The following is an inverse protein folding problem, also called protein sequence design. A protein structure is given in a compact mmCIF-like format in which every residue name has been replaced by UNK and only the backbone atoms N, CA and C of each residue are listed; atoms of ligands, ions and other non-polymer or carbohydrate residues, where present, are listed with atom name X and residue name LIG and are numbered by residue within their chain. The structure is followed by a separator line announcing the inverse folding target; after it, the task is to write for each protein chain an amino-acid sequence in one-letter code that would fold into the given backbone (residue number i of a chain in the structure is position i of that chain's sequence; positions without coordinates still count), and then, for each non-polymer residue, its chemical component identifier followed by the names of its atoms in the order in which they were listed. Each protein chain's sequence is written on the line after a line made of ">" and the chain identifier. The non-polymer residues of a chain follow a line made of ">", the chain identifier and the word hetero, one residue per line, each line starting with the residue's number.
data_IF_180896987950
#
_entry.id   IF_180896987950
#
_cell.length_a   1.000
_cell.length_b   1.000
_cell.length_c   1.000
_cell.angle_alpha   90.00
_cell.angle_beta   90.00
_cell.angle_gamma   90.00
#
_symmetry.space_group_name_H-M   'P 1'
#
loop_
_entity.id
_entity.type
_entity.pdbx_description
1 polymer ?
#
# COMPACT_ATOMS: atom_id res chain seq x y z
N UNK A 1 19.46 6.84 -25.95
CA UNK A 1 19.09 6.64 -27.37
C UNK A 1 20.24 5.35 -27.44
N UNK A 2 21.47 4.76 -26.76
CA UNK A 2 22.03 3.74 -26.91
C UNK A 2 21.31 2.48 -26.14
N UNK A 3 20.28 2.81 -24.71
CA UNK A 3 19.48 1.37 -23.99
C UNK A 3 18.16 0.76 -24.87
N UNK A 4 17.66 1.76 -25.62
CA UNK A 4 16.77 1.56 -26.56
C UNK A 4 16.81 0.53 -27.71
N UNK A 5 18.13 0.99 -28.41
CA UNK A 5 18.64 -0.41 -29.47
C UNK A 5 18.83 -1.35 -29.10
N UNK A 6 19.26 -1.50 -27.66
CA UNK A 6 20.03 -2.79 -27.56
C UNK A 6 18.70 -3.67 -26.85
N UNK A 7 17.57 -2.91 -26.23
CA UNK A 7 16.51 -3.83 -26.29
C UNK A 7 15.78 -4.52 -27.17
N UNK A 8 15.60 -3.96 -28.48
CA UNK A 8 15.22 -4.16 -29.65
C UNK A 8 16.03 -5.15 -30.38
N UNK A 9 17.30 -5.25 -30.10
CA UNK A 9 18.32 -6.36 -30.45
C UNK A 9 17.76 -7.37 -30.01
N UNK A 10 17.91 -6.95 -28.87
CA UNK A 10 17.61 -8.39 -27.62
C UNK A 10 15.96 -9.00 -27.92
N UNK A 11 15.22 -8.61 -28.09
CA UNK A 11 14.05 -8.89 -28.59
C UNK A 11 14.06 -9.67 -29.63
N UNK A 12 14.57 -8.94 -30.88
CA UNK A 12 14.64 -10.09 -32.13
C UNK A 12 15.53 -10.90 -31.92
N UNK A 13 16.34 -11.13 -30.91
CA UNK A 13 17.34 -12.28 -30.81
C UNK A 13 16.53 -13.50 -30.22
N UNK A 14 15.98 -12.91 -29.21
CA UNK A 14 15.07 -13.89 -27.74
C UNK A 14 13.76 -14.44 -29.13
N UNK A 15 13.14 -13.77 -29.45
CA UNK A 15 12.01 -14.25 -30.22
C UNK A 15 12.49 -15.04 -31.67
N UNK A 16 13.85 -14.78 -32.01
CA UNK A 16 13.91 -15.80 -33.02
C UNK A 16 14.24 -16.82 -32.61
N UNK A 17 15.22 -17.28 -31.71
CA UNK A 17 15.43 -18.12 -30.27
C UNK A 17 14.15 -19.09 -30.41
N UNK A 18 12.89 -18.50 -29.68
CA UNK A 18 11.88 -18.21 -28.77
C UNK A 18 11.36 -19.83 -30.31
N UNK A 19 11.38 -19.15 -31.48
CA UNK A 19 10.68 -19.85 -32.75
C UNK A 19 11.14 -21.51 -32.87
N UNK A 20 12.46 -22.08 -32.54
CA UNK A 20 13.15 -23.16 -32.16
C UNK A 20 12.94 -23.62 -30.51
N UNK A 21 12.84 -23.02 -30.03
CA UNK A 21 12.36 -23.40 -28.24
C UNK A 21 11.67 -22.78 -27.77
N UNK A 22 9.96 -22.98 -28.28
CA UNK A 22 9.08 -22.38 -27.40
C UNK A 22 8.34 -22.60 -25.99
N UNK A 23 8.97 -23.34 -25.67
CA UNK A 23 8.63 -23.69 -24.53
C UNK A 23 9.75 -23.54 -23.35
N UNK A 24 10.82 -22.46 -24.17
CA UNK A 24 12.05 -22.00 -22.71
C UNK A 24 11.34 -20.70 -22.16
N UNK A 25 11.43 -21.41 -20.90
CA UNK A 25 10.91 -20.36 -19.69
C UNK A 25 11.46 -19.40 -19.45
N UNK A 26 13.50 -19.59 -19.85
CA UNK A 26 13.69 -18.09 -19.82
C UNK A 26 13.56 -17.40 -20.35
N UNK A 27 13.35 -17.74 -21.73
CA UNK A 27 13.15 -17.33 -22.66
C UNK A 27 11.71 -16.10 -22.81
N UNK A 28 10.95 -16.85 -22.54
CA UNK A 28 9.73 -16.45 -22.40
C UNK A 28 9.40 -14.95 -21.17
N UNK A 29 10.28 -15.74 -20.37
CA UNK A 29 10.13 -14.52 -19.07
C UNK A 29 10.94 -12.96 -19.34
N UNK A 30 12.29 -13.43 -19.95
CA UNK A 30 13.03 -12.15 -20.39
C UNK A 30 11.97 -11.22 -21.54
N UNK A 31 11.64 -11.60 -22.57
CA UNK A 31 10.77 -11.36 -23.93
C UNK A 31 9.70 -10.77 -22.57
N UNK A 32 8.75 -11.33 -22.05
CA UNK A 32 7.77 -10.07 -21.52
C UNK A 32 8.32 -9.08 -20.44
N UNK A 33 9.65 -9.15 -19.62
CA UNK A 33 10.59 -8.37 -19.19
C UNK A 33 10.55 -7.58 -20.08
N UNK A 34 11.37 -7.45 -21.38
CA UNK A 34 11.55 -6.68 -21.99
C UNK A 34 10.37 -5.93 -22.62
N UNK A 35 9.26 -6.46 -23.11
CA UNK A 35 8.19 -5.12 -23.67
C UNK A 35 7.17 -5.06 -22.53
N UNK A 36 7.38 -5.35 -21.17
CA UNK A 36 6.99 -4.14 -19.74
C UNK A 36 7.87 -3.30 -19.80
N UNK A 37 9.11 -2.99 -20.05
CA UNK A 37 10.44 -1.86 -20.01
C UNK A 37 9.86 -1.04 -21.63
N UNK A 38 9.54 -1.46 -22.35
CA UNK A 38 8.99 -1.07 -23.60
C UNK A 38 7.88 -0.32 -23.58
N UNK A 39 7.11 -0.37 -22.24
CA UNK A 39 5.84 -0.33 -22.29
C UNK A 39 4.59 -0.76 -23.66
N UNK A 40 5.21 -2.00 -24.10
CA UNK A 40 4.44 -2.95 -24.68
C UNK A 40 3.35 -3.89 -24.16
N UNK A 41 2.74 -3.56 -22.80
CA UNK A 41 1.96 -4.77 -21.99
C UNK A 41 1.19 -5.63 -22.34
N UNK A 42 0.17 -5.37 -23.23
CA UNK A 42 -0.35 -6.68 -23.90
C UNK A 42 0.20 -7.84 -24.35
N UNK A 43 1.56 -7.57 -25.33
CA UNK A 43 2.72 -8.33 -25.93
C UNK A 43 3.36 -9.18 -24.51
N UNK A 44 3.54 -8.43 -23.55
CA UNK A 44 4.31 -8.69 -22.38
C UNK A 44 3.51 -9.95 -21.22
N UNK A 45 2.17 -9.39 -21.51
CA UNK A 45 1.05 -10.23 -20.46
C UNK A 45 0.91 -11.58 -21.72
N UNK A 46 0.99 -11.93 -22.93
CA UNK A 46 0.75 -12.48 -23.82
C UNK A 46 2.12 -13.59 -23.29
N UNK A 47 3.36 -13.66 -23.55
CA UNK A 47 4.29 -13.99 -23.06
C UNK A 47 3.90 -15.03 -21.73
N UNK A 48 3.84 -13.87 -20.57
CA UNK A 48 3.35 -14.30 -19.13
C UNK A 48 2.43 -15.42 -19.00
N UNK A 49 1.26 -15.64 -20.42
CA UNK A 49 0.46 -16.15 -19.97
C UNK A 49 0.38 -17.74 -20.79
N UNK A 50 2.01 -17.46 -21.74
CA UNK A 50 2.28 -18.49 -22.64
C UNK A 50 3.38 -19.10 -21.30
N UNK A 51 3.59 -18.65 -20.11
CA UNK A 51 4.63 -19.39 -19.47
C UNK A 51 3.67 -20.35 -18.17
N UNK A 52 2.71 -19.46 -18.11
CA UNK A 52 1.39 -19.82 -17.35
C UNK A 52 0.60 -21.13 -17.70
N UNK A 53 0.75 -21.27 -19.19
CA UNK A 53 0.05 -22.59 -19.97
C UNK A 53 1.32 -23.55 -20.20
N UNK A 54 2.40 -23.60 -19.60
CA UNK A 54 3.47 -24.36 -19.45
C UNK A 54 3.22 -25.58 -17.79
N UNK A 55 3.07 -26.34 -17.06
CA UNK A 55 3.00 -27.13 -16.06
C UNK A 55 4.07 -26.83 -15.52
N UNK A 56 4.62 -25.86 -15.28
CA UNK A 56 5.93 -25.12 -14.03
C UNK A 56 5.39 -25.34 -12.94
N UNK A 57 4.22 -25.18 -12.17
CA UNK A 57 3.49 -25.64 -10.95
C UNK A 57 3.26 -24.13 -10.78
N UNK A 58 3.20 -23.82 -9.21
CA UNK A 58 2.77 -22.48 -8.61
C UNK A 58 3.98 -21.77 -9.21
N UNK A 59 4.08 -20.81 -9.26
CA UNK A 59 5.34 -19.69 -9.86
C UNK A 59 4.58 -18.55 -9.20
N UNK A 60 4.86 -18.26 -7.76
CA UNK A 60 4.90 -17.05 -6.93
C UNK A 60 5.20 -15.71 -7.60
N UNK A 61 6.64 -16.11 -7.92
CA UNK A 61 7.48 -14.92 -9.24
C UNK A 61 6.52 -14.63 -10.89
N UNK A 62 6.17 -16.29 -11.20
CA UNK A 62 5.42 -15.43 -12.18
C UNK A 62 3.81 -14.78 -11.85
N UNK A 63 3.48 -14.82 -10.53
CA UNK A 63 2.18 -14.13 -10.48
C UNK A 63 2.08 -12.67 -10.28
N UNK A 64 3.25 -12.91 -9.56
CA UNK A 64 3.75 -11.47 -9.13
C UNK A 64 4.16 -10.46 -10.35
N UNK A 65 4.85 -11.25 -11.30
CA UNK A 65 5.66 -10.26 -12.29
C UNK A 65 3.97 -10.17 -13.06
N UNK A 66 3.44 -10.71 -13.22
CA UNK A 66 2.16 -10.31 -14.06
C UNK A 66 1.14 -9.38 -13.51
N UNK A 67 1.39 -9.43 -11.84
CA UNK A 67 0.25 -8.39 -11.16
C UNK A 67 1.27 -6.70 -11.31
N UNK A 68 2.19 -7.04 -11.33
CA UNK A 68 3.08 -5.72 -11.67
C UNK A 68 2.93 -5.10 -12.86
N UNK A 69 2.92 -5.53 -13.81
CA UNK A 69 2.39 -5.15 -15.52
C UNK A 69 1.52 -4.76 -15.18
N UNK A 70 0.43 -4.94 -15.04
CA UNK A 70 -0.85 -4.87 -15.28
C UNK A 70 -1.15 -3.47 -14.55
N UNK A 71 -0.40 -3.52 -13.25
CA UNK A 71 -0.45 -2.11 -12.25
C UNK A 71 0.17 -1.13 -13.52
N UNK A 72 1.20 -1.51 -13.96
CA UNK A 72 2.15 -0.50 -14.92
C UNK A 72 1.24 -0.16 -16.09
N UNK A 73 0.25 -0.75 -16.49
CA UNK A 73 -0.16 -0.60 -17.86
C UNK A 73 -1.51 0.44 -17.44
N UNK A 74 -1.92 0.11 -16.17
CA UNK A 74 -2.72 1.20 -15.48
C UNK A 74 -2.12 2.24 -15.46
N UNK A 75 -0.89 2.76 -14.88
CA UNK A 75 -0.40 3.41 -14.11
C UNK A 75 -0.06 4.42 -15.57
N UNK A 76 0.40 3.46 -16.90
CA UNK A 76 0.72 4.25 -18.18
C UNK A 76 -0.28 4.86 -18.94
N UNK A 77 -1.45 4.35 -18.81
CA UNK A 77 -3.10 4.60 -19.62
C UNK A 77 -3.47 5.72 -18.60
N UNK A 78 -3.19 6.02 -17.37
CA UNK A 78 -3.35 6.93 -16.52
C UNK A 78 -2.49 8.45 -17.12
N UNK A 79 -1.40 7.75 -17.11
CA UNK A 79 -0.25 9.13 -17.46
C UNK A 79 -0.64 9.65 -19.13
N UNK A 80 -0.91 8.53 -19.54
CA UNK A 80 -0.83 9.23 -21.18
C UNK A 80 -2.19 9.94 -21.01
N UNK A 81 -3.10 10.00 -20.25
CA UNK A 81 -4.14 11.46 -20.08
C UNK A 81 -4.12 12.59 -19.93
N UNK A 82 -4.12 13.49 -20.60
CA UNK A 82 -3.81 15.31 -20.49
C UNK A 82 -4.68 15.45 -19.13
N UNK A 83 -4.02 15.60 -17.93
CA UNK A 83 -4.15 15.99 -16.71
C UNK A 83 -5.03 17.27 -16.84
N UNK A 84 -4.91 18.08 -17.88
CA UNK A 84 -5.62 19.50 -18.29
C UNK A 84 -6.62 19.90 -19.08
N UNK A 85 -6.52 18.59 -19.60
CA UNK A 85 -7.55 18.20 -20.60
C UNK A 85 -9.21 18.22 -19.90
N UNK A 86 -9.91 18.98 -20.44
CA UNK A 86 -11.40 19.53 -19.55
C UNK A 86 -12.17 18.05 -19.86
N UNK A 87 -12.01 17.20 -20.69
CA UNK A 87 -12.58 16.03 -21.15
C UNK A 87 -12.17 14.69 -20.54
N UNK A 88 -11.09 14.73 -19.51
CA UNK A 88 -10.77 13.08 -19.20
C UNK A 88 -10.99 13.09 -17.53
N UNK A 89 -11.59 14.02 -16.80
CA UNK A 89 -11.25 13.47 -15.36
C UNK A 89 -11.69 12.02 -14.90
N UNK A 90 -13.18 11.75 -15.23
CA UNK A 90 -13.75 10.58 -15.00
C UNK A 90 -12.66 9.44 -15.32
N UNK A 91 -12.41 9.67 -16.52
CA UNK A 91 -11.88 8.58 -16.70
C UNK A 91 -10.05 8.17 -16.01
N UNK A 92 -9.64 9.41 -15.57
CA UNK A 92 -8.83 9.32 -14.78
C UNK A 92 -9.19 8.10 -13.75
N UNK A 93 -10.88 8.83 -12.88
CA UNK A 93 -11.13 8.15 -11.77
C UNK A 93 -11.43 6.94 -11.86
N UNK A 94 -11.82 6.75 -13.15
CA UNK A 94 -12.53 5.20 -13.29
C UNK A 94 -11.12 4.41 -13.64
N UNK A 95 -10.16 4.82 -14.23
CA UNK A 95 -8.60 3.97 -14.18
C UNK A 95 -8.34 3.62 -12.59
N UNK A 96 -8.34 4.87 -12.19
CA UNK A 96 -7.80 4.36 -10.75
C UNK A 96 -8.89 3.52 -9.84
N UNK A 97 -10.18 3.52 -9.65
CA UNK A 97 -10.92 2.58 -9.61
C UNK A 97 -10.70 1.19 -10.25
N UNK A 98 -10.58 1.28 -11.45
CA UNK A 98 -10.19 -0.48 -11.68
C UNK A 98 -8.74 -0.55 -11.36
N UNK A 99 -7.78 0.22 -11.37
CA UNK A 99 -6.35 -0.31 -10.51
C UNK A 99 -6.38 -0.91 -9.03
N UNK A 100 -7.54 -0.07 -7.94
CA UNK A 100 -7.09 -0.25 -7.07
C UNK A 100 -8.45 -1.85 -6.72
N UNK A 101 -9.44 -1.90 -7.58
CA UNK A 101 -9.73 -3.47 -7.47
C UNK A 101 -9.24 -4.52 -7.75
N UNK A 102 -8.39 -4.41 -8.70
CA UNK A 102 -7.23 -5.50 -9.42
C UNK A 102 -6.77 -5.77 -8.14
N UNK A 103 -5.64 -4.35 -7.52
CA UNK A 103 -4.99 -5.18 -6.46
C UNK A 103 -5.48 -5.34 -5.14
N UNK A 104 -6.37 -4.95 -4.86
CA UNK A 104 -7.23 -5.60 -3.77
C UNK A 104 -7.39 -7.17 -4.38
N UNK A 105 -8.13 -7.80 -5.36
CA UNK A 105 -8.60 -8.69 -6.02
C UNK A 105 -7.05 -10.00 -5.25
N UNK A 106 -5.76 -9.21 -5.95
CA UNK A 106 -4.81 -9.79 -6.26
C UNK A 106 -4.37 -10.40 -4.90
N UNK A 107 -4.31 -9.40 -3.78
CA UNK A 107 -3.98 -8.85 -2.22
C UNK A 107 -5.53 -9.93 -2.09
N UNK A 108 -6.03 -10.03 -2.04
CA UNK A 108 -7.63 -10.87 -1.42
C UNK A 108 -6.51 -12.34 -1.88
N UNK A 109 -6.24 -12.84 -3.16
CA UNK A 109 -6.01 -14.20 -3.91
C UNK A 109 -4.29 -14.82 -2.99
N UNK A 110 -3.57 -13.88 -3.21
CA UNK A 110 -2.72 -14.15 -2.13
C UNK A 110 -2.57 -14.44 -0.84
N UNK A 111 -3.21 -13.58 -0.20
CA UNK A 111 -4.02 -14.55 1.50
C UNK A 111 -4.95 -15.48 1.23
N UNK A 112 -5.73 -16.00 0.87
CA UNK A 112 -6.25 -17.30 0.25
C UNK A 112 -5.21 -18.61 0.28
N UNK A 113 -4.05 -18.02 -0.67
CA UNK A 113 -2.93 -19.15 -1.16
C UNK A 113 -2.12 -19.38 -0.10
N UNK A 114 -1.94 -18.23 0.96
CA UNK A 114 -0.73 -18.31 2.25
C UNK A 114 -1.87 -17.78 3.23
N UNK A 115 -3.22 -18.79 4.04
CA UNK A 115 -3.84 -17.91 4.76
C UNK A 115 -2.35 -17.22 6.28
N UNK A 116 -1.85 -17.74 6.24
CA UNK A 116 -0.66 -17.89 7.66
C UNK A 116 0.20 -17.08 7.75
N UNK A 117 0.15 -16.36 6.42
CA UNK A 117 1.13 -15.57 6.11
C UNK A 117 0.75 -13.83 6.55
N UNK A 118 1.30 -13.62 7.81
CA UNK A 118 0.72 -12.50 8.88
C UNK A 118 1.36 -11.04 8.08
N UNK A 119 2.02 -11.06 7.08
CA UNK A 119 2.82 -9.99 6.02
C UNK A 119 1.65 -9.86 5.14
N UNK A 120 0.95 -10.66 4.57
CA UNK A 120 -0.11 -10.46 3.46
C UNK A 120 -1.21 -10.35 4.23
N UNK A 121 -1.71 -10.56 5.40
CA UNK A 121 -2.90 -10.23 5.65
C UNK A 121 -2.56 -8.74 6.05
N UNK A 122 -1.29 -8.39 6.91
CA UNK A 122 -1.14 -6.67 7.10
C UNK A 122 -1.39 -6.32 5.62
N UNK A 123 -0.78 -6.33 4.55
CA UNK A 123 -1.09 -5.65 3.39
C UNK A 123 -2.44 -5.97 3.04
N UNK A 124 -3.01 -6.78 2.78
CA UNK A 124 -4.63 -7.26 2.54
C UNK A 124 -5.17 -5.72 3.61
N UNK A 125 -4.65 -5.42 4.76
CA UNK A 125 -5.70 -5.04 6.04
C UNK A 125 -5.69 -3.07 5.17
N UNK A 126 -4.12 -2.58 4.53
CA UNK A 126 -3.93 -1.50 4.05
C UNK A 126 -4.69 -1.35 3.44
N UNK A 127 -4.75 -1.97 2.30
CA UNK A 127 -5.71 -2.39 0.47
C UNK A 127 -7.29 -1.97 1.39
N UNK A 128 -7.72 -3.00 2.10
CA UNK A 128 -9.41 -2.56 2.65
C UNK A 128 -9.42 -1.40 3.01
N UNK A 129 -8.72 -0.85 4.11
CA UNK A 129 -8.89 0.40 4.52
C UNK A 129 -8.75 2.26 3.93
N UNK A 130 -7.87 1.47 2.53
CA UNK A 130 -7.61 2.74 1.19
C UNK A 130 -9.31 2.16 0.39
N UNK A 131 -9.44 1.18 0.36
CA UNK A 131 -10.71 1.24 -0.55
C UNK A 131 -11.98 1.80 0.77
N UNK A 132 -11.84 1.69 2.02
CA UNK A 132 -13.14 1.78 2.83
C UNK A 132 -13.84 0.95 3.56
N UNK A 133 -13.26 -0.44 2.78
CA UNK A 133 -13.91 -1.66 3.52
C UNK A 133 -13.24 -1.93 5.02
N UNK A 134 -13.94 -0.76 6.03
CA UNK A 134 -13.09 -0.72 7.46
C UNK A 134 -13.46 -2.02 8.22
N UNK A 135 -14.32 -2.82 7.70
CA UNK A 135 -14.59 -3.99 9.03
C UNK A 135 -13.74 -5.40 8.66
N UNK A 136 -13.62 -4.90 7.26
CA UNK A 136 -12.60 -5.82 6.78
C UNK A 136 -11.24 -5.86 7.10
N UNK A 137 -10.67 -4.32 6.78
CA UNK A 137 -9.70 -3.82 7.10
C UNK A 137 -9.12 -4.10 8.39
N UNK A 138 -10.06 -4.03 9.71
CA UNK A 138 -10.34 -4.36 11.09
C UNK A 138 -9.35 -6.30 11.51
N UNK A 139 -10.61 -6.95 10.69
CA UNK A 139 -10.40 -8.58 10.67
C UNK A 139 -9.21 -8.33 10.21
N UNK A 140 -8.43 -8.18 9.02
CA UNK A 140 -6.95 -8.63 8.61
C UNK A 140 -5.81 -7.65 9.79
N UNK A 141 -6.24 -7.04 10.48
CA UNK A 141 -4.71 -6.36 11.20
C UNK A 141 -4.98 -6.56 12.45
N UNK A 142 -6.39 -7.20 12.63
CA UNK A 142 -6.42 -8.30 14.02
C UNK A 142 -5.34 -9.46 13.96
N UNK A 143 -5.81 -10.11 12.88
CA UNK A 143 -4.36 -11.12 12.71
C UNK A 143 -3.13 -11.23 12.42
N UNK A 144 -2.85 -9.27 11.64
CA UNK A 144 -1.52 -9.07 11.68
C UNK A 144 -0.56 -8.58 12.93
N UNK A 145 -1.44 -8.23 13.92
CA UNK A 145 -0.52 -8.37 14.93
C UNK A 145 -0.06 -9.28 15.68
N UNK A 146 -0.48 -10.31 15.03
CA UNK A 146 0.60 -11.65 15.90
C UNK A 146 2.12 -11.76 14.88
N UNK A 147 2.17 -10.84 13.74
CA UNK A 147 3.54 -10.87 12.81
C UNK A 147 4.24 -9.45 14.03
N UNK A 148 5.62 -10.06 14.99
CA UNK A 148 6.48 -9.23 15.90
C UNK A 148 6.80 -8.13 14.72
N UNK A 149 6.96 -8.05 13.62
CA UNK A 149 7.65 -6.71 13.07
C UNK A 149 6.67 -5.69 12.54
N UNK A 150 5.62 -6.36 12.41
CA UNK A 150 4.43 -5.44 12.08
C UNK A 150 3.30 -5.00 13.24
N UNK A 151 3.72 -5.38 14.04
CA UNK A 151 2.37 -5.71 15.24
C UNK A 151 2.60 -4.22 16.03
N UNK A 152 3.07 -3.18 16.05
CA UNK A 152 2.83 -1.74 15.97
C UNK A 152 2.34 -0.87 15.15
N UNK A 153 2.45 -1.49 13.95
CA UNK A 153 1.93 -0.75 12.48
C UNK A 153 0.67 -1.49 12.82
N UNK A 154 -0.01 -2.49 12.57
CA UNK A 154 -0.86 -3.26 12.62
C UNK A 154 -1.79 -2.54 14.31
N UNK A 155 -1.75 -2.33 15.26
CA UNK A 155 -2.38 -1.95 16.47
C UNK A 155 -2.75 -0.15 16.01
N UNK A 156 -1.15 0.74 15.13
CA UNK A 156 -1.93 1.94 14.89
C UNK A 156 -2.96 2.03 13.82
N UNK A 157 -3.10 0.74 12.18
CA UNK A 157 -3.74 0.81 12.01
C UNK A 157 -5.39 0.46 12.48
N UNK A 158 -4.99 -0.52 13.34
CA UNK A 158 -6.48 -1.28 13.87
C UNK A 158 -6.88 0.53 14.99
N UNK A 159 -5.92 0.96 15.52
CA UNK A 159 -7.04 2.29 16.20
C UNK A 159 -7.60 3.12 14.75
N UNK A 160 -6.94 3.58 14.15
CA UNK A 160 -7.41 4.34 12.90
C UNK A 160 -8.71 3.45 12.38
N UNK A 161 -8.87 2.76 12.09
CA UNK A 161 -10.17 1.78 11.72
C UNK A 161 -10.91 2.21 13.09
N UNK A 162 -11.01 2.09 14.56
CA UNK A 162 -11.88 2.28 15.48
C UNK A 162 -12.30 3.82 15.12
N UNK A 163 -11.28 4.70 15.35
CA UNK A 163 -11.53 6.00 14.75
C UNK A 163 -12.53 6.21 14.18
N UNK A 164 -12.15 5.47 12.42
CA UNK A 164 -12.99 5.50 11.65
C UNK A 164 -14.18 5.35 11.94
N UNK A 165 -14.79 4.12 12.34
CA UNK A 165 -16.10 3.87 12.86
C UNK A 165 -16.26 4.40 14.57
N UNK A 166 -15.76 5.55 14.56
CA UNK A 166 -16.49 6.23 15.69
C UNK A 166 -16.70 5.33 17.40
N UNK A 167 -15.33 4.31 17.36
CA UNK A 167 -15.20 3.91 18.44
C UNK A 167 -14.12 4.00 19.04
N UNK A 168 -14.13 5.58 19.70
CA UNK A 168 -12.98 6.62 20.06
C UNK A 168 -12.13 5.92 21.41
N UNK A 169 -13.03 5.13 21.64
CA UNK A 169 -12.49 4.01 23.43
C UNK A 169 -11.92 3.11 22.74
N UNK A 170 -11.98 2.52 21.90
CA UNK A 170 -11.11 1.36 21.47
C UNK A 170 -10.10 2.13 20.70
N UNK A 171 -9.92 2.42 20.01
CA UNK A 171 -8.70 3.55 19.24
C UNK A 171 -7.72 3.85 20.40
N UNK A 172 -8.51 4.81 21.24
CA UNK A 172 -7.38 5.31 22.45
C UNK A 172 -7.05 3.97 23.09
N UNK A 173 -7.04 2.96 23.71
CA UNK A 173 -6.79 1.90 24.06
C UNK A 173 -5.70 1.35 23.60
N UNK A 174 -5.82 1.10 22.50
CA UNK A 174 -5.04 0.13 21.43
C UNK A 174 -3.49 0.72 20.94
N UNK A 175 -4.13 2.50 21.17
CA UNK A 175 -2.85 3.39 20.59
C UNK A 175 -2.02 3.30 22.09
N UNK A 176 -2.89 3.55 23.34
CA UNK A 176 -2.16 3.30 24.88
C UNK A 176 -1.13 2.24 24.81
N UNK A 177 -1.74 1.14 24.57
CA UNK A 177 -0.58 -0.36 24.08
C UNK A 177 0.01 -0.19 23.31
N UNK A 178 0.09 -0.17 22.32
CA UNK A 178 1.19 0.47 21.13
C UNK A 178 2.20 1.11 21.46
N UNK A 179 1.71 2.55 22.32
CA UNK A 179 2.85 3.59 22.87
C UNK A 179 3.49 2.70 24.12
N UNK A 180 3.03 2.17 24.76
CA UNK A 180 3.47 0.98 25.92
C UNK A 180 4.64 0.06 25.00
N UNK A 181 4.13 -0.51 24.40
CA UNK A 181 5.04 -1.80 24.00
C UNK A 181 6.45 -0.93 23.19
N UNK A 182 6.23 -0.24 22.35
CA UNK A 182 7.24 0.80 21.61
C UNK A 182 8.00 1.43 22.80
N UNK A 183 9.50 0.83 22.75
CA UNK A 183 10.44 1.49 23.75
C UNK A 183 11.22 2.86 23.07
N UNK A 184 11.62 2.68 21.66
CA UNK A 184 12.08 3.81 21.45
C UNK A 184 11.16 4.82 20.83
N UNK A 185 11.47 6.32 21.12
CA UNK A 185 11.00 7.30 20.76
C UNK A 185 11.52 7.85 19.70
N UNK A 186 11.14 7.06 17.94
CA UNK A 186 11.09 7.41 16.91
C UNK A 186 9.62 7.79 16.16
N UNK A 187 9.80 8.09 15.02
CA UNK A 187 8.77 8.55 14.05
C UNK A 187 7.60 7.78 13.87
N UNK A 188 7.53 6.29 14.00
CA UNK A 188 6.57 5.44 14.55
C UNK A 188 5.87 5.51 15.85
N UNK A 189 6.66 5.99 16.78
CA UNK A 189 6.42 6.67 18.21
C UNK A 189 5.55 7.85 18.47
N UNK A 190 6.03 8.65 18.02
CA UNK A 190 5.45 9.99 17.57
C UNK A 190 4.29 10.05 16.51
N UNK A 191 4.07 9.08 15.85
CA UNK A 191 2.76 8.70 14.59
C UNK A 191 1.36 8.46 15.91
N UNK A 192 2.23 7.22 16.98
CA UNK A 192 1.31 6.45 18.17
C UNK A 192 0.45 8.06 18.69
N UNK A 193 1.57 8.41 19.49
CA UNK A 193 1.50 9.61 20.08
C UNK A 193 0.27 10.99 19.98
N UNK A 194 0.72 11.17 18.44
CA UNK A 194 0.09 11.89 17.29
C UNK A 194 -1.73 12.06 17.58
N UNK A 195 -1.82 10.45 16.67
CA UNK A 195 -2.75 9.63 16.75
C UNK A 195 -3.48 9.29 18.06
N UNK A 196 -3.27 9.06 18.93
CA UNK A 196 -3.73 9.21 20.33
C UNK A 196 -4.44 10.74 20.86
N UNK A 197 -3.43 11.89 20.25
CA UNK A 197 -4.03 12.75 21.03
C UNK A 197 -5.07 13.21 19.97
N UNK A 198 -5.16 13.35 18.40
CA UNK A 198 -6.36 13.47 17.64
C UNK A 198 -7.27 13.17 17.96
N UNK A 199 -7.28 11.54 18.37
CA UNK A 199 -8.46 10.34 19.14
C UNK A 199 -9.03 10.89 20.03
N UNK A 200 -8.68 11.68 21.36
CA UNK A 200 -8.42 11.99 22.34
C UNK A 200 -9.23 13.66 22.48
N UNK A 201 -8.43 14.18 21.50
CA UNK A 201 -9.54 15.82 21.17
C UNK A 201 -10.67 15.94 20.68
N UNK A 202 -10.98 13.79 19.77
CA UNK A 202 -12.04 13.83 19.47
C UNK A 202 -13.66 13.20 20.33
N UNK A 203 -12.91 13.32 21.65
CA UNK A 203 -13.76 12.73 22.29
C UNK A 203 -13.82 13.92 23.32
N UNK A 204 -13.42 14.80 23.26
CA UNK A 204 -13.29 16.13 23.86
C UNK A 204 -12.59 15.92 25.08
N UNK A 205 -11.85 15.67 25.05
CA UNK A 205 -10.34 15.48 26.41
C UNK A 205 -9.64 16.20 25.75
N UNK A 206 -9.76 17.96 25.91
CA UNK A 206 -8.85 18.40 25.43
C UNK A 206 -7.82 18.35 26.13
N UNK A 207 -7.75 18.38 27.23
CA UNK A 207 -5.94 18.58 28.32
C UNK A 207 -5.72 16.83 28.00
N UNK A 208 -5.95 15.82 28.04
CA UNK A 208 -5.22 14.67 27.86
C UNK A 208 -4.74 14.59 26.40
N UNK A 209 -5.34 15.48 25.35
CA UNK A 209 -5.27 15.75 23.74
C UNK A 209 -3.74 16.46 23.70
N UNK A 210 -3.77 17.69 24.78
CA UNK A 210 -2.43 18.51 24.56
C UNK A 210 -1.45 18.08 25.39
N UNK A 211 -1.10 17.18 26.13
CA UNK A 211 -0.30 16.17 27.06
C UNK A 211 0.33 15.09 26.17
N UNK A 212 -0.40 14.58 25.21
CA UNK A 212 -0.04 13.89 24.17
C UNK A 212 0.97 14.81 23.02
N UNK A 213 0.58 15.70 22.52
CA UNK A 213 1.15 16.57 21.79
C UNK A 213 2.41 17.07 22.32
N UNK A 214 2.52 17.83 22.94
CA UNK A 214 3.65 18.29 24.14
C UNK A 214 4.63 17.30 24.27
N UNK A 215 4.10 16.11 24.57
CA UNK A 215 5.63 15.16 24.29
C UNK A 215 6.43 15.32 23.08
N UNK A 216 5.67 15.00 21.88
CA UNK A 216 6.19 15.55 20.59
C UNK A 216 6.89 16.79 20.31
N UNK A 217 5.82 17.89 20.64
CA UNK A 217 6.53 19.17 20.93
C UNK A 217 7.96 19.24 21.46
N UNK A 218 8.01 18.64 22.50
CA UNK A 218 9.46 18.76 23.66
C UNK A 218 10.64 18.26 22.12
N UNK A 219 10.92 17.44 21.67
CA UNK A 219 11.65 17.01 20.49
C UNK A 219 11.42 16.91 19.41
N UNK A 220 10.54 17.48 18.76
CA UNK A 220 10.31 17.59 17.24
C UNK A 220 9.12 19.06 16.85
N UNK A 221 9.03 19.77 17.28
CA UNK A 221 8.23 21.07 16.89
C UNK A 221 7.75 21.25 15.70
N UNK A 222 8.42 20.89 14.69
CA UNK A 222 8.08 20.39 13.47
C UNK A 222 7.65 19.53 12.70
N UNK A 223 7.06 18.26 14.01
CA UNK A 223 6.31 17.35 13.67
C UNK A 223 4.71 17.18 13.41
N UNK A 224 4.31 17.59 12.00
CA UNK A 224 3.24 17.39 11.43
C UNK A 224 2.47 18.75 11.64
N UNK A 225 1.31 19.30 12.58
CA UNK A 225 0.24 20.30 13.26
C UNK A 225 0.76 20.19 14.60
N UNK A 226 1.75 19.74 15.33
CA UNK A 226 1.79 19.34 16.97
C UNK A 226 1.84 20.95 17.64
N UNK A 227 3.05 21.90 16.92
CA UNK A 227 3.38 23.57 17.24
C UNK A 227 1.35 24.01 17.21
N UNK A 228 0.98 24.36 16.49
CA UNK A 228 -0.40 24.65 16.21
C UNK A 228 -1.38 24.22 16.94
N UNK A 229 -1.53 23.22 17.45
CA UNK A 229 -2.35 22.45 18.73
C UNK A 229 -2.12 23.01 20.22
N UNK A 230 -1.01 22.82 19.95
CA UNK A 230 -0.42 23.51 21.33
C UNK A 230 -0.25 24.78 21.72
N UNK A 231 -0.35 25.44 20.40
CA UNK A 231 -0.89 26.88 20.63
C UNK A 231 -2.01 27.44 20.98
N UNK A 232 -2.86 26.71 20.31
CA UNK A 232 -4.12 27.07 20.12
C UNK A 232 -4.86 26.89 21.55
N UNK A 233 -4.14 25.70 22.16
CA UNK A 233 -4.34 25.23 23.69
C UNK A 233 -4.63 25.82 24.72
N UNK A 234 -3.60 26.90 24.61
CA UNK A 234 -3.06 28.03 25.70
C UNK A 234 -3.42 29.02 25.14
N UNK A 235 -3.84 29.46 23.81
CA UNK A 235 -4.54 30.58 23.49
C UNK A 235 -6.12 30.80 24.01
N UNK A 236 -6.80 29.68 23.65
CA UNK A 236 -8.38 29.16 24.41
C UNK A 236 -7.82 29.15 26.08
N UNK A 237 -7.44 29.11 26.91
CA UNK A 237 -7.20 28.63 28.21
C UNK A 237 -7.17 30.55 28.47
N UNK A 238 -5.88 30.94 27.82
CA UNK A 238 -6.01 32.84 27.83
C UNK A 238 -6.99 33.85 28.04
N UNK A 239 -8.20 33.23 27.12
CA UNK A 239 -9.58 34.14 26.85
C UNK A 239 -10.80 33.69 27.21
#
# INVERSE_FOLDING_TARGET
>A
MRTEDTAERLIREYEARLKNEPKNIKLLRDLAELYTQKKQFDTALGYYQQLKGLDIGADVGLDRAISDTIVRKYDNQIAGLDPNALDHPEDVARLEAEKQAFRLAESQKRVERFPTDLQLRFELGEMYLQVGKISEAIQEFQKAQANPHRRIAAMNYLAQCFAKRKMNDLAARTLQSAIKEKTNFDDEKKELIYNLGVVLQSMGKKDEAVEQFKLIYETDIGYKDVAARVDAYYTEQSS
#
